data_IF_969156197541
#
_entry.id   IF_969156197541
#
_cell.length_a   1.000
_cell.length_b   1.000
_cell.length_c   1.000
_cell.angle_alpha   90.00
_cell.angle_beta   90.00
_cell.angle_gamma   90.00
#
_symmetry.space_group_name_H-M   'P 1'
#
loop_
_entity.id
_entity.type
_entity.pdbx_description
1 polymer ?
#
# COMPACT_ATOMS: atom_id res chain seq x y z
N UNK A 1 -11.14 18.55 -9.63
CA UNK A 1 -12.12 17.32 -8.81
C UNK A 1 -11.28 16.73 -8.05
N UNK A 2 -9.71 16.18 -8.43
CA UNK A 2 -9.19 15.74 -7.49
C UNK A 2 -8.97 16.38 -5.89
N UNK A 3 -8.36 17.38 -6.33
CA UNK A 3 -8.97 18.35 -4.59
C UNK A 3 -10.00 18.64 -4.10
N UNK A 4 -11.22 18.44 -4.83
CA UNK A 4 -12.48 18.58 -4.57
C UNK A 4 -13.06 17.07 -3.75
N UNK A 5 -12.85 16.13 -4.71
CA UNK A 5 -12.91 15.08 -3.58
C UNK A 5 -12.47 14.54 -2.25
N UNK A 6 -10.73 14.71 -2.53
CA UNK A 6 -10.07 14.74 -1.58
C UNK A 6 -10.41 15.80 -0.18
N UNK A 7 -10.99 16.68 -0.13
CA UNK A 7 -11.12 17.82 0.56
C UNK A 7 -12.27 17.79 1.17
N UNK A 8 -13.29 17.08 0.35
CA UNK A 8 -15.15 16.87 0.87
C UNK A 8 -15.08 15.85 1.54
N UNK A 9 -13.56 14.92 1.14
CA UNK A 9 -13.81 13.33 2.11
C UNK A 9 -13.14 13.68 3.86
N UNK A 10 -12.04 14.67 3.39
CA UNK A 10 -11.52 15.03 4.37
C UNK A 10 -12.38 16.19 5.55
N UNK A 11 -12.99 17.07 4.90
CA UNK A 11 -14.45 17.83 5.59
C UNK A 11 -15.05 16.49 6.08
N UNK A 12 -15.78 15.59 5.61
CA UNK A 12 -16.39 14.31 6.50
C UNK A 12 -15.58 13.76 7.46
N UNK A 13 -14.08 13.85 7.21
CA UNK A 13 -13.94 12.42 8.18
C UNK A 13 -13.42 13.62 9.52
N UNK A 14 -13.30 15.02 9.71
CA UNK A 14 -13.07 15.90 10.65
C UNK A 14 -13.78 15.82 11.58
N UNK A 15 -15.05 15.64 11.54
CA UNK A 15 -15.96 15.26 12.75
C UNK A 15 -15.73 13.62 13.53
N UNK A 16 -14.65 12.96 13.09
CA UNK A 16 -14.73 11.43 13.76
C UNK A 16 -13.37 11.65 13.93
N UNK A 17 -12.55 12.94 14.70
CA UNK A 17 -12.21 13.50 15.43
C UNK A 17 -11.15 11.98 16.17
N UNK A 18 -11.87 10.89 16.86
CA UNK A 18 -11.53 9.55 17.83
C UNK A 18 -11.44 8.51 16.69
N UNK A 19 -10.86 8.37 15.31
CA UNK A 19 -11.32 7.52 14.64
C UNK A 19 -9.78 6.63 13.98
N UNK A 20 -9.81 5.61 13.93
CA UNK A 20 -8.35 4.93 13.66
C UNK A 20 -7.39 5.05 14.17
N UNK A 21 -6.35 4.77 13.38
CA UNK A 21 -4.94 5.58 13.90
C UNK A 21 -4.72 6.28 14.47
N UNK A 22 -5.48 7.64 14.36
CA UNK A 22 -5.26 9.11 14.33
C UNK A 22 -5.83 9.01 15.67
N UNK A 23 -6.00 8.60 16.75
CA UNK A 23 -6.23 8.43 18.25
C UNK A 23 -4.97 8.09 19.04
N UNK A 24 -4.17 6.45 18.19
CA UNK A 24 -3.06 6.53 18.77
C UNK A 24 -1.84 7.72 18.38
N UNK A 25 -1.86 7.85 16.89
CA UNK A 25 -0.86 9.33 16.45
C UNK A 25 -1.33 10.53 17.70
N UNK A 26 -2.32 10.92 18.18
CA UNK A 26 -2.43 12.16 18.96
C UNK A 26 -2.11 11.31 20.33
N UNK A 27 -1.52 10.86 20.77
CA UNK A 27 -1.31 10.44 21.18
C UNK A 27 0.75 10.32 21.52
N UNK A 28 1.38 9.85 20.28
CA UNK A 28 2.60 9.74 19.74
C UNK A 28 2.63 10.94 19.64
N UNK A 29 1.50 11.86 19.12
CA UNK A 29 2.25 13.34 19.10
C UNK A 29 2.44 14.23 20.81
N UNK A 30 1.53 13.91 21.56
CA UNK A 30 1.57 14.42 22.89
C UNK A 30 2.60 14.28 23.76
N UNK A 31 2.88 12.80 23.51
CA UNK A 31 4.03 11.78 24.18
C UNK A 31 5.45 12.07 23.58
N UNK A 32 5.63 13.20 22.28
CA UNK A 32 7.02 12.97 21.57
C UNK A 32 7.37 11.56 21.24
N UNK A 33 6.65 10.20 21.04
CA UNK A 33 6.87 9.25 20.26
C UNK A 33 7.39 8.44 21.33
N UNK A 34 7.72 8.73 22.26
CA UNK A 34 8.13 7.97 23.81
C UNK A 34 7.54 6.48 23.86
N UNK A 35 6.27 6.56 23.33
CA UNK A 35 5.61 4.88 23.26
C UNK A 35 6.53 4.10 22.40
N UNK A 36 6.68 4.89 21.01
CA UNK A 36 7.04 3.60 19.84
C UNK A 36 8.55 4.01 19.82
N UNK A 37 9.32 4.47 20.39
CA UNK A 37 10.82 5.16 20.57
C UNK A 37 11.03 3.43 21.85
N UNK A 38 10.48 3.39 22.35
CA UNK A 38 10.53 1.99 23.54
C UNK A 38 10.52 0.25 23.19
N UNK A 39 9.62 0.72 21.65
CA UNK A 39 10.00 -0.24 20.86
C UNK A 39 10.99 -0.97 19.74
N UNK A 40 11.12 0.51 19.26
CA UNK A 40 12.75 0.76 18.39
C UNK A 40 11.82 0.47 17.30
N UNK A 41 10.49 1.13 17.08
CA UNK A 41 10.16 0.91 16.18
C UNK A 41 9.65 2.49 14.99
N UNK A 42 9.52 2.42 13.66
CA UNK A 42 9.30 3.55 12.79
C UNK A 42 9.79 4.87 13.26
N UNK A 43 11.26 4.75 12.97
CA UNK A 43 12.14 6.01 14.06
C UNK A 43 11.87 7.30 13.29
N UNK A 44 11.53 7.41 11.49
CA UNK A 44 10.93 8.24 11.00
C UNK A 44 9.86 9.29 11.15
N UNK A 45 9.47 8.27 11.30
CA UNK A 45 7.44 7.94 12.06
C UNK A 45 7.75 9.29 13.03
N UNK A 46 8.26 8.60 13.77
CA UNK A 46 8.18 9.38 15.31
C UNK A 46 9.16 10.33 15.05
N UNK A 47 10.00 10.88 14.63
CA UNK A 47 10.59 11.75 14.34
C UNK A 47 10.13 12.96 13.57
N UNK A 48 9.35 12.70 12.87
CA UNK A 48 8.19 13.23 12.11
C UNK A 48 6.56 14.13 12.95
N UNK A 49 6.69 13.26 13.77
CA UNK A 49 5.61 13.17 15.34
C UNK A 49 6.68 14.65 16.20
N UNK A 50 8.00 14.40 16.51
CA UNK A 50 8.18 14.88 17.31
C UNK A 50 8.58 16.06 16.31
N UNK A 51 8.90 16.35 15.29
CA UNK A 51 8.74 17.57 14.68
C UNK A 51 7.45 18.70 14.53
N UNK A 52 6.45 17.50 14.42
CA UNK A 52 5.40 18.11 14.42
C UNK A 52 4.91 19.05 15.71
N UNK A 53 4.83 18.11 16.38
CA UNK A 53 4.95 18.59 17.97
C UNK A 53 5.59 19.91 18.45
N UNK A 54 7.15 19.93 18.07
CA UNK A 54 7.81 21.43 17.91
C UNK A 54 7.57 22.23 17.54
N UNK A 55 6.84 22.09 16.17
CA UNK A 55 6.31 23.37 15.48
C UNK A 55 5.34 23.87 15.88
N UNK A 56 4.10 23.20 15.95
CA UNK A 56 2.42 23.07 15.88
C UNK A 56 2.62 23.72 17.61
N UNK A 57 2.60 22.73 18.26
CA UNK A 57 2.48 23.13 20.01
C UNK A 57 1.41 21.91 20.45
N UNK A 58 1.69 21.48 21.17
CA UNK A 58 0.53 21.17 21.99
C UNK A 58 -0.74 20.89 21.83
N UNK A 59 -1.29 22.23 21.28
CA UNK A 59 -2.47 22.73 20.77
C UNK A 59 -2.78 21.85 19.43
N UNK A 60 -1.61 22.03 18.41
CA UNK A 60 -1.38 21.81 17.13
C UNK A 60 -1.75 20.86 16.82
N UNK A 61 -1.96 20.08 16.96
CA UNK A 61 -2.09 18.90 16.46
C UNK A 61 -3.12 18.44 15.08
N UNK A 62 -4.58 19.39 15.66
CA UNK A 62 -5.73 19.73 14.27
C UNK A 62 -4.72 20.15 13.12
N UNK A 63 -4.20 21.11 13.53
CA UNK A 63 -2.94 21.88 12.53
C UNK A 63 -2.29 20.91 11.74
N UNK A 64 -1.48 20.08 12.56
CA UNK A 64 -0.72 19.18 11.87
C UNK A 64 -1.48 18.29 11.06
N UNK A 65 -2.61 17.69 11.29
CA UNK A 65 -3.27 16.98 10.22
C UNK A 65 -3.87 17.34 9.57
N UNK A 66 -3.74 18.65 9.36
CA UNK A 66 -4.95 19.43 8.27
C UNK A 66 -3.59 19.87 7.39
N UNK A 67 -2.41 20.13 8.12
CA UNK A 67 -1.15 20.24 6.89
C UNK A 67 -0.56 19.08 6.38
N UNK A 68 -0.81 17.94 6.96
CA UNK A 68 -0.61 16.72 6.57
C UNK A 68 -1.13 16.31 5.78
N UNK A 69 -2.69 16.31 5.84
CA UNK A 69 -3.62 16.22 4.68
C UNK A 69 -3.51 17.13 3.46
N UNK A 70 -2.94 18.45 3.97
CA UNK A 70 -3.01 19.39 2.61
C UNK A 70 -1.82 18.65 1.38
N UNK A 71 -0.76 18.37 2.43
CA UNK A 71 0.86 17.69 1.81
C UNK A 71 0.36 16.42 0.63
N UNK A 72 -0.70 15.40 1.00
CA UNK A 72 -1.10 14.55 0.68
C UNK A 72 -2.21 14.84 -1.01
N UNK A 73 -2.51 15.88 -0.74
CA UNK A 73 -3.54 16.52 -1.76
C UNK A 73 -2.87 17.08 -2.70
N UNK A 74 -1.42 17.76 -2.47
CA UNK A 74 -1.25 18.23 -3.49
C UNK A 74 -0.24 17.51 -4.19
N UNK A 75 0.08 16.34 -3.53
CA UNK A 75 0.59 14.85 -4.16
C UNK A 75 -0.28 14.18 -5.04
N UNK A 76 -1.76 13.73 -4.74
CA UNK A 76 -2.57 13.77 -5.45
C UNK A 76 -2.84 14.46 -6.92
N UNK A 77 -2.95 16.03 -6.91
CA UNK A 77 -2.76 16.90 -7.77
C UNK A 77 -1.57 16.95 -8.74
N UNK A 78 -0.56 16.52 -8.15
CA UNK A 78 0.41 16.26 -9.16
C UNK A 78 1.07 14.98 -9.94
N UNK A 79 0.44 13.85 -9.13
CA UNK A 79 0.32 12.67 -9.94
C UNK A 79 -1.16 12.51 -11.20
N UNK A 80 -1.86 13.24 -10.49
CA UNK A 80 -3.42 13.30 -11.46
C UNK A 80 -2.56 14.34 -12.67
N UNK A 81 -2.11 15.34 -12.71
CA UNK A 81 -1.37 16.09 -13.67
C UNK A 81 -0.18 15.36 -14.21
N UNK A 82 0.57 14.69 -13.90
CA UNK A 82 1.61 13.96 -14.43
C UNK A 82 0.86 12.37 -15.34
N UNK A 83 0.00 12.24 -15.37
CA UNK A 83 -1.26 11.06 -15.35
C UNK A 83 -1.15 11.67 -17.03
N UNK A 84 -1.04 10.67 -17.80
CA UNK A 84 -1.15 10.88 -19.19
C UNK A 84 -2.38 10.26 -19.48
N UNK A 85 -3.29 11.59 -20.12
CA UNK A 85 -4.74 11.82 -20.60
C UNK A 85 -5.25 11.83 -19.00
N UNK A 86 -5.26 13.36 -18.64
CA UNK A 86 -6.39 13.57 -17.49
C UNK A 86 -7.82 13.36 -18.14
N UNK A 87 -8.06 12.42 -17.33
CA UNK A 87 -9.61 12.30 -17.28
C UNK A 87 -10.00 12.14 -16.16
N UNK A 88 -11.45 12.31 -15.84
CA UNK A 88 -12.28 12.74 -14.38
C UNK A 88 -11.76 11.20 -14.01
N UNK A 89 -11.70 9.86 -15.00
CA UNK A 89 -11.45 8.17 -14.16
C UNK A 89 -9.77 8.49 -13.97
N UNK A 90 -8.78 9.16 -14.08
CA UNK A 90 -7.63 9.31 -13.58
C UNK A 90 -7.82 9.68 -12.32
N UNK A 91 -7.86 10.85 -12.18
CA UNK A 91 -8.20 11.81 -11.26
C UNK A 91 -8.97 11.39 -9.63
N UNK A 92 -10.66 10.45 -9.92
CA UNK A 92 -10.98 9.90 -9.17
C UNK A 92 -10.26 8.33 -8.35
N UNK A 93 -9.46 8.21 -9.55
CA UNK A 93 -8.70 6.53 -8.90
C UNK A 93 -7.27 7.11 -8.16
N UNK A 94 -6.61 8.25 -8.50
CA UNK A 94 -5.75 8.54 -7.73
C UNK A 94 -6.60 9.03 -6.25
N UNK A 95 -7.51 9.73 -6.55
CA UNK A 95 -7.70 10.56 -5.21
C UNK A 95 -8.38 9.46 -4.17
N UNK A 96 -8.77 8.05 -4.86
CA UNK A 96 -9.78 7.19 -4.04
C UNK A 96 -8.33 6.05 -3.07
N UNK A 97 -7.31 6.30 -3.84
CA UNK A 97 -6.27 5.19 -3.49
C UNK A 97 -5.34 5.96 -2.62
N UNK A 98 -5.34 7.59 -2.76
CA UNK A 98 -4.48 8.85 -1.58
C UNK A 98 -5.28 8.75 -0.85
N UNK A 99 -6.58 8.88 -0.45
CA UNK A 99 -7.61 9.14 0.91
C UNK A 99 -7.24 8.21 1.47
N UNK A 100 -7.66 6.66 1.41
CA UNK A 100 -7.09 5.68 2.15
C UNK A 100 -5.64 5.94 3.30
N UNK A 101 -4.39 6.62 2.28
CA UNK A 101 -3.45 6.83 2.52
C UNK A 101 -3.35 7.60 3.47
N UNK A 102 -4.01 9.35 3.36
CA UNK A 102 -3.91 10.11 3.77
C UNK A 102 -4.86 10.02 5.31
N UNK A 103 -5.84 9.81 5.20
CA UNK A 103 -7.06 9.58 5.84
C UNK A 103 -7.18 8.30 7.46
N UNK A 104 -6.68 6.95 6.79
CA UNK A 104 -7.15 5.90 7.56
C UNK A 104 -5.82 5.20 8.15
N UNK A 105 -4.74 5.68 6.76
CA UNK A 105 -3.40 4.59 7.36
C UNK A 105 -2.42 5.59 7.11
N UNK A 106 -2.44 6.82 7.64
CA UNK A 106 -1.29 7.81 7.29
C UNK A 106 0.34 7.23 7.46
N UNK A 107 0.68 6.79 9.00
CA UNK A 107 2.08 6.42 8.89
C UNK A 107 2.40 5.13 7.69
N UNK A 108 1.65 4.58 7.38
CA UNK A 108 1.50 4.02 6.45
C UNK A 108 1.61 4.59 4.63
N UNK A 109 0.83 5.44 4.65
CA UNK A 109 0.27 6.59 4.07
C UNK A 109 2.00 7.34 3.82
N UNK A 110 2.42 8.07 4.57
CA UNK A 110 3.80 8.72 4.25
C UNK A 110 4.90 7.94 3.57
N UNK A 111 4.77 6.32 4.38
CA UNK A 111 5.81 5.36 3.61
C UNK A 111 5.90 4.90 2.37
N UNK A 112 4.42 5.03 2.08
CA UNK A 112 4.17 4.69 0.92
C UNK A 112 4.02 5.70 -0.62
N UNK A 113 4.41 7.37 0.12
CA UNK A 113 4.55 8.17 -0.70
C UNK A 113 5.88 8.44 -1.09
N UNK A 114 7.04 7.80 0.25
CA UNK A 114 8.36 8.23 0.26
C UNK A 114 8.76 7.41 -0.95
N UNK A 115 8.53 5.67 -1.33
CA UNK A 115 8.39 4.66 -2.29
C UNK A 115 8.02 5.25 -3.76
N UNK A 116 6.68 5.67 -3.75
CA UNK A 116 6.07 5.94 -4.65
C UNK A 116 6.70 6.84 -5.48
N UNK A 117 7.05 8.03 -4.79
CA UNK A 117 7.57 9.40 -5.42
C UNK A 117 8.91 8.81 -6.53
N UNK A 118 9.79 8.19 -6.26
CA UNK A 118 10.67 7.78 -6.50
C UNK A 118 10.50 6.84 -8.02
N UNK A 119 9.49 6.07 -7.68
CA UNK A 119 8.96 5.04 -8.69
C UNK A 119 8.64 5.58 -9.99
N UNK A 120 7.68 7.00 -9.66
CA UNK A 120 6.98 7.54 -11.14
C UNK A 120 8.34 8.14 -11.71
N UNK A 121 9.38 8.43 -11.08
CA UNK A 121 10.44 8.75 -12.07
C UNK A 121 10.83 7.39 -13.12
N UNK A 122 10.82 6.16 -12.78
CA UNK A 122 10.85 4.94 -14.04
C UNK A 122 9.35 4.88 -14.70
N UNK A 123 8.41 5.09 -14.66
CA UNK A 123 6.88 5.14 -15.03
C UNK A 123 7.03 6.27 -15.86
N UNK A 124 7.07 7.52 -15.91
CA UNK A 124 6.31 8.65 -15.90
C UNK A 124 7.57 8.84 -17.73
N UNK A 125 8.33 8.26 -17.49
CA UNK A 125 9.64 8.93 -18.54
C UNK A 125 9.39 8.00 -19.77
N UNK A 126 9.05 8.57 -20.35
CA UNK A 126 9.50 7.56 -21.69
C UNK A 126 11.07 7.91 -22.66
N UNK A 127 11.05 9.50 -22.49
CA UNK A 127 12.39 10.20 -23.13
C UNK A 127 13.76 9.85 -22.42
N UNK A 128 13.79 9.51 -21.18
CA UNK A 128 14.55 9.93 -20.29
C UNK A 128 16.21 9.05 -20.79
N UNK A 129 17.32 9.29 -20.83
CA UNK A 129 18.21 8.93 -21.30
C UNK A 129 18.58 7.52 -20.68
N UNK A 130 19.39 6.50 -21.19
CA UNK A 130 19.90 6.01 -20.61
C UNK A 130 20.70 5.87 -18.97
N UNK A 131 21.21 7.09 -19.23
CA UNK A 131 21.65 7.86 -17.55
C UNK A 131 20.90 8.14 -16.63
N UNK A 132 19.41 8.06 -16.90
CA UNK A 132 18.69 8.23 -15.96
C UNK A 132 18.05 7.62 -15.36
N UNK A 133 17.43 6.51 -15.44
CA UNK A 133 17.35 5.01 -15.17
C UNK A 133 17.90 4.28 -14.13
N UNK A 134 19.44 4.18 -14.21
CA UNK A 134 20.01 3.94 -13.11
C UNK A 134 19.62 4.82 -11.44
N UNK A 135 19.65 6.48 -11.61
CA UNK A 135 19.23 7.12 -10.87
C UNK A 135 18.07 7.03 -10.21
N UNK A 136 16.99 6.84 -11.01
CA UNK A 136 15.62 6.24 -10.91
C UNK A 136 15.31 5.13 -9.84
N UNK A 137 16.44 4.15 -10.27
CA UNK A 137 15.65 2.77 -9.38
C UNK A 137 16.94 3.39 -8.04
N UNK A 138 17.84 3.76 -8.23
CA UNK A 138 18.58 3.78 -6.59
C UNK A 138 17.54 4.66 -5.71
N UNK A 139 16.97 6.15 -6.17
CA UNK A 139 16.27 6.72 -5.87
C UNK A 139 14.70 6.15 -5.22
N UNK A 140 14.48 4.76 -6.00
CA UNK A 140 13.71 4.16 -5.54
C UNK A 140 13.80 2.66 -4.35
N UNK A 141 15.00 2.51 -4.23
CA UNK A 141 15.54 1.89 -3.22
C UNK A 141 15.69 2.52 -1.82
N UNK A 142 16.58 3.77 -1.94
CA UNK A 142 16.52 4.75 -0.91
C UNK A 142 14.84 4.82 -0.74
N UNK A 143 13.98 5.27 -1.44
CA UNK A 143 12.64 5.65 -1.06
C UNK A 143 11.51 4.20 -0.50
N UNK A 144 12.39 2.83 -0.42
CA UNK A 144 12.37 1.56 -0.16
C UNK A 144 12.69 1.37 1.56
N UNK A 145 13.52 1.82 1.76
CA UNK A 145 14.25 1.94 2.95
C UNK A 145 13.60 3.00 3.77
N UNK A 146 13.51 4.08 3.36
CA UNK A 146 13.66 5.22 3.78
C UNK A 146 11.68 4.81 4.26
N UNK A 147 10.79 4.23 3.53
CA UNK A 147 9.47 3.62 3.74
C UNK A 147 9.95 2.60 4.78
N UNK A 148 10.24 1.93 4.71
CA UNK A 148 10.45 0.77 5.59
C UNK A 148 10.80 1.50 7.15
N UNK A 149 11.33 2.40 7.53
CA UNK A 149 12.12 2.87 8.56
C UNK A 149 10.87 3.73 9.09
N UNK A 150 10.22 4.44 7.74
CA UNK A 150 8.72 4.72 8.41
C UNK A 150 7.89 4.23 8.79
N UNK A 151 7.50 3.02 8.16
CA UNK A 151 6.68 2.19 8.85
C UNK A 151 7.04 0.51 7.87
N UNK A 152 7.38 -0.06 9.34
CA UNK A 152 7.76 -1.44 8.93
C UNK A 152 7.16 -2.50 7.93
N UNK A 153 5.88 -2.38 8.11
CA UNK A 153 5.26 -2.98 7.01
C UNK A 153 5.25 -2.78 6.21
N UNK A 154 6.20 -2.14 5.48
CA UNK A 154 6.24 -1.62 4.06
C UNK A 154 7.47 -2.18 3.79
N UNK A 155 8.19 -2.91 4.69
CA UNK A 155 9.36 -3.64 4.00
C UNK A 155 9.11 -4.82 2.90
N UNK A 156 8.07 -5.13 2.50
CA UNK A 156 7.56 -5.71 1.54
C UNK A 156 7.77 -5.23 0.00
N UNK A 157 7.78 -3.72 0.03
CA UNK A 157 8.32 -2.97 -0.97
C UNK A 157 9.65 -2.92 -1.82
N UNK A 158 10.43 -3.20 -0.21
CA UNK A 158 12.24 -3.41 -0.37
C UNK A 158 12.09 -5.01 -1.20
N UNK A 159 11.66 -5.75 -0.64
CA UNK A 159 11.61 -7.22 -1.20
C UNK A 159 10.74 -7.17 -2.54
N UNK A 160 10.44 -6.44 -2.84
CA UNK A 160 9.61 -6.19 -4.28
C UNK A 160 10.99 -5.47 -5.37
N UNK A 161 11.69 -4.53 -4.73
CA UNK A 161 12.67 -3.61 -5.28
C UNK A 161 13.90 -4.74 -5.24
N UNK A 162 14.25 -5.85 -4.60
CA UNK A 162 15.43 -6.65 -4.69
C UNK A 162 15.10 -7.42 -5.60
N UNK A 163 14.03 -8.53 -5.40
CA UNK A 163 13.28 -9.13 -6.75
C UNK A 163 13.39 -8.60 -8.23
N UNK A 164 12.78 -7.65 -7.96
CA UNK A 164 13.07 -6.86 -9.56
C UNK A 164 14.97 -6.39 -10.21
N UNK A 165 15.96 -6.61 -8.73
CA UNK A 165 16.63 -5.94 -9.36
C UNK A 165 17.66 -7.53 -9.92
N UNK A 166 17.20 -8.50 -8.71
CA UNK A 166 17.59 -9.81 -9.28
C UNK A 166 17.33 -10.47 -10.65
N UNK A 167 15.97 -10.17 -11.20
CA UNK A 167 15.27 -10.57 -12.40
C UNK A 167 15.91 -9.25 -13.40
N UNK A 168 16.67 -8.41 -12.97
CA UNK A 168 17.29 -7.44 -13.99
C UNK A 168 18.84 -7.67 -14.34
N UNK A 169 19.31 -8.11 -12.71
CA UNK A 169 20.49 -8.84 -12.88
C UNK A 169 21.07 -10.04 -13.74
N UNK A 170 20.06 -11.14 -13.63
CA UNK A 170 20.28 -12.14 -14.13
C UNK A 170 20.45 -12.20 -15.68
N UNK A 171 21.36 -12.32 -16.21
CA UNK A 171 21.63 -12.43 -17.98
C UNK A 171 20.26 -13.92 -18.17
N UNK A 172 19.72 -13.06 -19.43
CA UNK A 172 19.01 -13.94 -19.88
C UNK A 172 19.21 -14.84 -20.74
N UNK A 173 20.42 -15.08 -21.19
CA UNK A 173 20.81 -16.04 -21.37
C UNK A 173 21.09 -17.45 -20.67
N UNK A 174 20.95 -16.94 -19.77
CA UNK A 174 21.39 -18.32 -18.01
C UNK A 174 19.40 -18.89 -17.60
N UNK A 175 18.29 -18.13 -18.08
CA UNK A 175 17.50 -18.37 -17.48
C UNK A 175 16.74 -19.35 -18.45
N UNK A 176 17.02 -19.30 -20.00
CA UNK A 176 16.53 -20.30 -21.36
C UNK A 176 14.79 -20.25 -21.12
N UNK A 177 14.17 -20.06 -19.73
CA UNK A 177 13.31 -19.27 -19.37
C UNK A 177 12.68 -18.20 -19.94
N UNK A 178 11.64 -18.36 -20.96
CA UNK A 178 10.83 -17.02 -21.46
C UNK A 178 9.91 -17.30 -20.34
N UNK A 179 10.42 -16.21 -19.39
CA UNK A 179 9.09 -16.38 -18.30
C UNK A 179 7.33 -16.19 -18.65
N UNK A 180 7.45 -16.95 -19.19
CA UNK A 180 5.52 -16.44 -19.63
C UNK A 180 5.10 -16.02 -18.41
N UNK A 181 4.11 -14.98 -18.25
CA UNK A 181 3.34 -15.00 -17.85
C UNK A 181 2.52 -15.83 -16.50
N UNK A 182 1.97 -16.77 -17.10
CA UNK A 182 1.33 -17.37 -16.40
C UNK A 182 2.42 -18.75 -15.63
N UNK A 183 4.09 -19.04 -15.74
CA UNK A 183 4.77 -19.42 -15.02
C UNK A 183 5.11 -18.61 -13.79
N UNK A 184 5.11 -17.30 -14.25
CA UNK A 184 5.15 -16.23 -13.01
C UNK A 184 3.61 -16.36 -11.77
N UNK A 185 2.70 -16.40 -12.40
CA UNK A 185 1.61 -16.44 -11.75
C UNK A 185 1.52 -17.35 -10.95
N UNK A 186 1.86 -18.97 -11.62
CA UNK A 186 1.85 -19.82 -10.82
C UNK A 186 2.85 -20.10 -9.78
N UNK A 187 4.01 -19.35 -10.05
CA UNK A 187 5.20 -19.91 -9.45
C UNK A 187 4.90 -18.98 -7.77
N UNK A 188 4.17 -17.65 -8.36
CA UNK A 188 3.33 -16.59 -6.99
C UNK A 188 2.25 -17.48 -6.38
N UNK A 189 1.60 -17.89 -7.11
CA UNK A 189 0.63 -18.94 -5.92
C UNK A 189 1.44 -20.24 -5.32
N UNK A 190 2.30 -21.00 -5.79
CA UNK A 190 2.47 -21.88 -5.38
C UNK A 190 3.42 -21.36 -4.10
N UNK A 191 4.46 -20.02 -4.32
CA UNK A 191 5.35 -19.38 -3.18
C UNK A 191 4.14 -18.82 -1.73
N UNK A 192 3.23 -18.47 -2.11
CA UNK A 192 1.62 -18.03 -1.10
C UNK A 192 1.63 -19.27 -0.26
N UNK A 193 0.93 -20.68 -1.14
CA UNK A 193 0.94 -21.60 -0.81
C UNK A 193 2.25 -22.07 0.12
N UNK A 194 3.00 -22.16 0.39
CA UNK A 194 4.53 -22.89 0.58
C UNK A 194 4.47 -21.82 1.50
N UNK A 195 4.70 -20.78 2.01
CA UNK A 195 4.47 -19.55 2.51
C UNK A 195 2.93 -19.92 3.78
N UNK A 196 1.67 -19.68 3.76
CA UNK A 196 0.59 -19.91 4.39
C UNK A 196 1.03 -21.45 4.97
N UNK A 197 1.56 -22.35 4.00
CA UNK A 197 1.66 -23.97 4.66
C UNK A 197 2.39 -23.63 6.18
N UNK A 198 3.78 -22.96 5.62
CA UNK A 198 4.98 -22.73 7.15
C UNK A 198 4.22 -21.64 8.00
N UNK A 199 2.83 -20.83 7.62
CA UNK A 199 2.60 -19.95 8.79
C UNK A 199 1.69 -21.01 9.68
N UNK A 200 0.75 -21.59 9.32
CA UNK A 200 0.15 -23.24 9.42
C UNK A 200 1.00 -24.12 10.44
N UNK A 201 2.19 -24.39 9.94
CA UNK A 201 3.12 -25.24 10.75
C UNK A 201 3.39 -25.12 11.47
N UNK A 202 3.68 -23.53 11.55
CA UNK A 202 5.09 -23.30 12.86
C UNK A 202 4.02 -21.43 12.86
N UNK A 203 2.44 -21.53 13.71
CA UNK A 203 1.91 -20.02 14.07
C UNK A 203 2.78 -19.50 15.04
N UNK A 204 3.31 -19.86 16.11
CA UNK A 204 3.73 -19.00 17.14
C UNK A 204 5.08 -17.87 16.59
N UNK A 205 6.22 -17.92 15.78
CA UNK A 205 6.77 -17.47 15.58
C UNK A 205 6.54 -16.44 14.78
N UNK A 206 5.21 -16.61 13.57
CA UNK A 206 4.64 -15.70 12.88
C UNK A 206 3.52 -14.82 13.71
N UNK A 207 2.67 -15.34 14.97
CA UNK A 207 2.25 -14.27 15.26
C UNK A 207 2.76 -13.23 16.05
N UNK A 208 3.88 -13.82 17.06
CA UNK A 208 5.03 -12.96 17.63
C UNK A 208 5.50 -11.89 16.54
N UNK A 209 6.35 -12.28 15.31
CA UNK A 209 6.53 -11.39 14.26
C UNK A 209 5.41 -10.15 14.29
N UNK A 210 4.07 -10.75 13.74
CA UNK A 210 3.25 -10.13 13.17
C UNK A 210 2.57 -8.69 14.77
N UNK A 211 2.75 -9.20 15.78
CA UNK A 211 2.31 -8.61 16.95
C UNK A 211 3.72 -7.90 17.17
N UNK A 212 5.00 -8.17 16.98
CA UNK A 212 6.12 -7.27 17.16
C UNK A 212 6.15 -6.14 16.01
N UNK A 213 5.60 -6.75 14.55
CA UNK A 213 5.69 -5.94 13.66
C UNK A 213 4.56 -4.26 13.49
N UNK A 214 3.09 -5.74 13.76
CA UNK A 214 2.00 -4.05 13.90
C UNK A 214 1.69 -3.11 14.97
N UNK A 215 2.36 -3.73 16.08
CA UNK A 215 2.42 -3.10 17.44
C UNK A 215 1.11 -3.11 18.39
N UNK A 216 0.38 -4.40 18.49
CA UNK A 216 -0.37 -4.71 19.44
C UNK A 216 -1.63 -5.44 18.57
N UNK A 217 -2.35 -5.92 19.29
CA UNK A 217 -3.31 -7.18 18.81
C UNK A 217 -4.18 -6.55 17.71
N UNK A 218 -4.57 -6.53 16.69
CA UNK A 218 -5.77 -6.17 15.97
C UNK A 218 -7.11 -6.99 16.46
N UNK A 219 -7.71 -6.54 17.71
CA UNK A 219 -8.62 -6.87 18.46
C UNK A 219 -10.06 -6.77 17.46
N UNK A 220 -10.68 -7.20 16.13
CA UNK A 220 -11.34 -7.09 14.98
C UNK A 220 -11.60 -8.38 14.90
N UNK A 221 -13.05 -9.13 15.61
CA UNK A 221 -12.94 -10.51 15.00
C UNK A 221 -14.12 -9.95 13.35
N UNK A 222 -14.07 -9.07 12.95
CA UNK A 222 -15.40 -8.82 12.45
C UNK A 222 -15.13 -9.28 10.88
N UNK A 223 -14.20 -9.17 9.84
CA UNK A 223 -13.75 -8.99 8.99
C UNK A 223 -14.20 -10.63 8.41
N UNK A 224 -14.71 -11.78 9.13
CA UNK A 224 -14.54 -13.19 9.04
C UNK A 224 -16.06 -13.12 8.81
N UNK A 225 -17.25 -12.20 8.69
CA UNK A 225 -18.73 -12.40 7.94
C UNK A 225 -18.85 -12.52 7.05
N UNK A 226 -18.27 -11.59 6.10
CA UNK A 226 -18.84 -11.27 5.14
C UNK A 226 -17.34 -11.92 3.81
N UNK A 227 -17.04 -13.19 3.86
CA UNK A 227 -16.03 -13.90 3.98
C UNK A 227 -15.90 -14.18 2.13
N UNK A 228 -16.32 -15.14 1.81
CA UNK A 228 -16.33 -15.81 0.71
C UNK A 228 -16.15 -14.98 -0.07
N UNK A 229 -17.66 -14.41 -0.50
CA UNK A 229 -17.81 -12.89 -1.44
C UNK A 229 -16.51 -11.92 -1.46
N UNK A 230 -16.23 -11.38 -0.32
CA UNK A 230 -14.83 -10.29 0.01
C UNK A 230 -13.76 -10.97 -0.50
N UNK A 231 -13.00 -12.09 -0.26
CA UNK A 231 -12.18 -12.53 -0.83
C UNK A 231 -11.94 -13.13 -2.15
N UNK A 232 -13.06 -13.84 -3.00
CA UNK A 232 -13.01 -13.94 -4.05
C UNK A 232 -13.12 -12.35 -4.91
N UNK A 233 -14.10 -11.29 -4.24
CA UNK A 233 -13.69 -10.14 -4.83
C UNK A 233 -11.74 -9.77 -5.02
N UNK A 234 -11.64 -9.59 -3.84
CA UNK A 234 -10.35 -9.15 -3.37
C UNK A 234 -9.16 -10.03 -4.28
N UNK A 235 -9.24 -11.49 -4.87
CA UNK A 235 -8.97 -12.23 -5.61
C UNK A 235 -8.91 -11.75 -7.21
N UNK A 236 -9.83 -11.55 -7.70
CA UNK A 236 -10.59 -11.22 -8.63
C UNK A 236 -9.76 -9.90 -9.06
N UNK A 237 -9.77 -8.90 -8.15
CA UNK A 237 -8.85 -7.64 -8.18
C UNK A 237 -7.42 -7.63 -8.10
N UNK A 238 -6.91 -8.76 -7.54
CA UNK A 238 -5.54 -8.63 -7.49
C UNK A 238 -5.12 -9.52 -8.72
N UNK A 239 -5.94 -10.43 -9.54
CA UNK A 239 -5.45 -10.66 -10.35
C UNK A 239 -5.25 -10.09 -12.01
N UNK A 240 -6.92 -8.85 -12.03
CA UNK A 240 -6.87 -7.95 -12.73
C UNK A 240 -5.53 -6.80 -12.87
N UNK A 241 -5.38 -6.05 -11.64
CA UNK A 241 -5.00 -5.39 -11.39
C UNK A 241 -2.99 -5.84 -11.45
N UNK A 242 -2.80 -6.92 -11.11
CA UNK A 242 -1.25 -7.60 -11.15
C UNK A 242 -0.82 -7.55 -12.95
N UNK A 243 -1.99 -8.58 -13.46
CA UNK A 243 -2.05 -8.61 -15.07
C UNK A 243 -1.94 -6.91 -15.72
N UNK A 244 -2.47 -6.03 -15.65
CA UNK A 244 -3.15 -4.50 -15.66
C UNK A 244 -1.42 -3.54 -15.34
N UNK A 245 -1.02 -3.67 -13.95
CA UNK A 245 0.20 -2.61 -13.72
C UNK A 245 1.44 -3.62 -14.97
N UNK A 246 1.62 -4.97 -14.79
CA UNK A 246 2.47 -5.32 -15.75
C UNK A 246 2.15 -5.35 -17.25
N UNK A 247 1.18 -4.95 -17.68
CA UNK A 247 0.66 -4.59 -19.24
C UNK A 247 1.33 -2.58 -19.52
N UNK A 248 0.83 -2.12 -18.61
CA UNK A 248 1.33 -0.53 -18.06
C UNK A 248 2.76 -0.63 -18.46
N UNK A 249 3.53 -1.56 -17.67
CA UNK A 249 4.59 -1.41 -17.63
C UNK A 249 5.73 -1.48 -18.99
N UNK A 250 5.01 -2.17 -19.51
CA UNK A 250 5.41 -2.37 -21.42
C UNK A 250 5.67 -0.92 -21.65
N UNK A 251 7.27 -1.24 -21.73
CA UNK A 251 7.91 0.57 -22.19
C UNK A 251 8.58 1.34 -21.10
N UNK A 252 8.22 1.01 -20.03
CA UNK A 252 9.46 0.96 -19.00
C UNK A 252 10.67 0.60 -19.43
N UNK A 253 11.68 1.00 -18.73
CA UNK A 253 13.15 0.38 -18.51
C UNK A 253 12.79 -0.63 -17.94
N UNK A 254 14.13 -1.61 -17.62
CA UNK A 254 14.47 -2.89 -17.85
C UNK A 254 13.78 -3.36 -16.35
N UNK A 255 14.51 -2.18 -15.58
CA UNK A 255 14.13 -2.49 -14.08
C UNK A 255 12.57 -2.29 -13.79
N UNK A 256 12.04 -1.17 -14.24
CA UNK A 256 10.62 -0.49 -14.04
C UNK A 256 9.69 -1.54 -14.39
N UNK A 257 9.96 -2.07 -15.79
CA UNK A 257 9.36 -3.26 -16.14
C UNK A 257 9.52 -4.70 -15.36
N UNK A 258 10.10 -5.03 -14.36
CA UNK A 258 10.83 -6.14 -13.72
C UNK A 258 10.25 -5.89 -12.64
N UNK A 259 10.12 -4.48 -12.04
CA UNK A 259 9.42 -4.05 -10.57
C UNK A 259 7.97 -4.70 -10.81
N UNK A 260 7.04 -4.52 -12.06
CA UNK A 260 5.87 -4.35 -12.60
C UNK A 260 5.33 -6.05 -12.21
N UNK A 261 6.04 -6.39 -12.94
CA UNK A 261 5.99 -8.28 -13.22
C UNK A 261 6.48 -8.78 -11.48
N UNK A 262 7.23 -8.17 -10.87
CA UNK A 262 7.31 -8.98 -9.41
C UNK A 262 6.59 -8.67 -8.80
N UNK A 263 6.07 -7.11 -8.71
CA UNK A 263 4.79 -6.41 -7.79
C UNK A 263 3.42 -7.47 -8.55
N UNK A 264 2.91 -7.28 -9.70
CA UNK A 264 1.69 -8.01 -10.64
C UNK A 264 1.38 -9.22 -10.46
N UNK A 265 2.90 -10.31 -10.70
CA UNK A 265 2.95 -11.64 -11.06
C UNK A 265 3.47 -12.47 -10.03
N UNK A 266 3.84 -11.89 -8.98
CA UNK A 266 4.65 -12.98 -7.56
C UNK A 266 4.18 -12.17 -6.78
N UNK A 267 4.71 -10.79 -6.47
CA UNK A 267 3.99 -10.92 -5.24
C UNK A 267 2.73 -10.77 -4.51
N UNK A 268 1.49 -10.15 -5.77
CA UNK A 268 0.22 -10.10 -5.33
C UNK A 268 -0.53 -11.52 -5.54
N UNK A 269 -0.42 -12.29 -6.25
CA UNK A 269 -0.80 -13.71 -6.38
C UNK A 269 -0.17 -14.95 -5.35
N UNK A 270 1.07 -14.42 -4.58
CA UNK A 270 1.33 -15.04 -3.24
C UNK A 270 1.05 -14.55 -2.32
N UNK A 271 0.91 -13.20 -2.05
CA UNK A 271 -0.21 -13.02 -0.75
C UNK A 271 -1.18 -13.30 -0.57
N UNK A 272 -2.03 -13.17 -1.66
CA UNK A 272 -3.34 -13.73 -2.38
C UNK A 272 -3.55 -14.92 -1.62
N UNK A 273 -2.76 -16.09 -2.04
CA UNK A 273 -3.07 -17.49 -1.85
C UNK A 273 -2.56 -17.72 -0.31
N UNK A 274 -1.87 -17.36 -0.04
CA UNK A 274 -1.01 -17.45 1.45
C UNK A 274 -2.87 -16.73 2.72
N UNK A 275 -2.98 -15.75 2.22
CA UNK A 275 -4.26 -15.40 2.61
C UNK A 275 -5.34 -16.18 2.80
N UNK A 276 -5.38 -16.83 1.35
CA UNK A 276 -6.90 -17.41 1.56
C UNK A 276 -6.55 -18.77 2.01
N UNK A 277 -5.34 -19.39 1.85
CA UNK A 277 -5.22 -20.90 2.21
C UNK A 277 -5.55 -20.93 3.78
N UNK A 278 -4.72 -19.41 4.69
CA UNK A 278 -5.30 -19.47 6.29
C UNK A 278 -6.24 -19.12 6.30
N UNK A 279 -7.40 -18.27 5.68
CA UNK A 279 -9.06 -18.08 5.99
C UNK A 279 -9.57 -19.68 5.61
N UNK A 280 -8.92 -20.08 4.95
CA UNK A 280 -9.81 -21.12 4.32
C UNK A 280 -9.74 -22.20 5.71
N UNK A 281 -8.19 -22.77 6.13
CA UNK A 281 -7.82 -23.62 6.90
C UNK A 281 -8.57 -23.38 8.60
N UNK A 282 -8.84 -22.00 8.59
CA UNK A 282 -9.28 -21.37 10.03
C UNK A 282 -8.30 -21.77 11.02
N UNK A 283 -7.37 -21.92 10.90
CA UNK A 283 -6.31 -21.95 11.83
C UNK A 283 -5.56 -20.26 11.88
N UNK A 284 -5.65 -19.62 11.33
CA UNK A 284 -5.11 -18.48 11.03
C UNK A 284 -5.25 -17.85 12.15
N UNK A 285 -4.54 -17.30 12.83
CA UNK A 285 -5.17 -16.19 13.90
C UNK A 285 -5.65 -15.03 13.46
N UNK A 286 -7.01 -13.87 13.77
CA UNK A 286 -7.45 -13.01 12.97
C UNK A 286 -5.87 -11.92 13.06
N UNK A 287 -5.01 -11.60 13.82
CA UNK A 287 -3.85 -10.97 13.52
C UNK A 287 -3.16 -11.06 11.76
N UNK A 288 -3.02 -12.40 11.79
CA UNK A 288 -2.04 -12.68 10.51
C UNK A 288 -3.43 -12.59 9.29
N UNK A 289 -4.19 -12.84 9.20
CA UNK A 289 -5.16 -12.55 7.67
C UNK A 289 -5.21 -11.30 7.94
N UNK A 290 -5.34 -10.26 9.03
CA UNK A 290 -5.78 -8.57 9.17
C UNK A 290 -4.51 -8.19 8.06
N UNK A 291 -3.24 -8.26 8.61
CA UNK A 291 -1.82 -8.21 8.59
C UNK A 291 -2.15 -8.20 6.87
N UNK A 292 -2.09 -9.21 6.26
CA UNK A 292 -2.19 -10.11 4.87
C UNK A 292 -2.79 -9.48 4.06
N UNK A 293 -4.02 -8.94 4.59
CA UNK A 293 -5.27 -8.09 3.31
C UNK A 293 -4.78 -6.64 3.57
N UNK A 294 -4.27 -6.15 4.64
CA UNK A 294 -3.80 -4.96 4.59
C UNK A 294 -2.39 -4.42 3.74
N UNK A 295 -1.68 -5.77 3.59
CA UNK A 295 -0.52 -5.45 2.91
C UNK A 295 -1.05 -5.73 1.22
N UNK A 296 -1.59 -6.86 1.09
CA UNK A 296 -2.36 -6.80 0.02
C UNK A 296 -3.38 -5.34 -0.54
N UNK A 297 -4.41 -4.76 0.18
CA UNK A 297 -4.87 -3.58 -0.04
C UNK A 297 -3.42 -2.50 -0.59
N UNK A 298 -2.30 -2.37 -0.13
CA UNK A 298 -1.77 -1.33 -0.39
C UNK A 298 -1.08 -1.81 -1.05
N UNK A 299 -0.88 -3.05 -1.58
CA UNK A 299 0.18 -3.61 -3.10
C UNK A 299 -0.77 -3.42 -3.67
N UNK A 300 -2.36 -3.42 -4.37
CA UNK A 300 -3.34 -3.36 -5.16
C UNK A 300 -3.22 -1.66 -5.40
N UNK A 301 -3.01 -0.89 -4.20
CA UNK A 301 -2.79 0.82 -4.17
C UNK A 301 -1.63 1.31 -4.94
N UNK A 302 -0.99 0.84 -4.89
CA UNK A 302 0.31 0.77 -5.88
C UNK A 302 0.46 0.74 -6.89
N UNK A 303 0.03 -0.86 -7.30
CA UNK A 303 -0.37 -0.63 -8.01
C UNK A 303 -1.11 0.02 -9.22
N UNK A 304 -2.47 0.36 -8.74
CA UNK A 304 -3.41 1.28 -9.28
C UNK A 304 -2.48 2.51 -9.70
N UNK A 305 -2.09 3.09 -8.77
CA UNK A 305 -1.28 4.26 -9.32
C UNK A 305 -0.06 4.44 -10.29
N UNK A 306 0.48 3.10 -10.38
CA UNK A 306 1.20 3.15 -11.77
C UNK A 306 0.55 2.83 -12.94
N UNK A 307 -0.48 1.87 -12.71
CA UNK A 307 -1.07 2.33 -13.65
C UNK A 307 -2.11 3.32 -14.44
N UNK A 308 -2.05 4.19 -13.56
CA UNK A 308 -2.68 5.15 -13.61
C UNK A 308 -1.74 6.44 -14.06
N UNK A 309 -0.74 6.41 -14.05
CA UNK A 309 0.36 7.09 -13.92
C UNK A 309 0.89 6.78 -15.07
N UNK A 310 0.76 5.78 -15.91
CA UNK A 310 0.82 5.26 -17.41
C UNK A 310 -0.25 5.30 -18.16
N UNK A 311 -0.87 6.34 -17.86
CA UNK A 311 -2.32 6.66 -18.84
C UNK A 311 -2.98 5.44 -19.20
N UNK A 312 -2.97 4.60 -18.81
CA UNK A 312 -4.00 3.12 -18.75
C UNK A 312 -4.98 3.37 -17.65
N UNK A 313 -5.19 3.79 -16.84
CA UNK A 313 -7.12 3.82 -16.05
C UNK A 313 -7.82 3.92 -17.08
N UNK A 314 -8.70 3.02 -16.58
CA UNK A 314 -10.33 2.45 -17.21
C UNK A 314 -10.86 2.48 -15.85
N UNK A 315 -12.29 1.95 -16.27
CA UNK A 315 -13.43 2.41 -15.27
C UNK A 315 -13.00 0.96 -14.48
N UNK A 316 -12.34 0.31 -15.02
CA UNK A 316 -12.28 -0.67 -13.86
C UNK A 316 -10.97 -0.60 -12.80
N UNK A 317 -9.99 0.15 -13.50
CA UNK A 317 -9.04 0.60 -12.09
C UNK A 317 -9.68 1.81 -11.03
N UNK A 318 -11.00 2.00 -11.84
CA UNK A 318 -12.02 3.38 -11.06
C UNK A 318 -12.48 2.40 -9.84
N UNK A 319 -12.89 1.62 -10.32
CA UNK A 319 -14.05 0.47 -9.65
C UNK A 319 -12.79 -0.30 -8.52
N UNK A 320 -11.63 -0.37 -8.55
CA UNK A 320 -11.25 -1.24 -8.04
C UNK A 320 -10.43 -0.65 -6.89
N UNK A 321 -10.62 1.06 -7.30
CA UNK A 321 -10.12 2.15 -6.35
C UNK A 321 -11.09 2.55 -4.99
N UNK A 322 -12.41 2.47 -5.78
CA UNK A 322 -13.46 3.06 -4.91
C UNK A 322 -14.23 1.87 -4.74
N UNK A 323 -14.18 -0.11 -4.54
CA UNK A 323 -14.32 -0.95 -3.59
C UNK A 323 -12.90 -1.20 -2.52
N UNK A 324 -11.70 -0.92 -2.85
CA UNK A 324 -11.10 -0.52 -1.79
C UNK A 324 -11.20 0.82 -0.74
N UNK A 325 -11.64 1.98 -1.51
CA UNK A 325 -11.86 3.02 -0.99
C UNK A 325 -13.38 2.64 0.01
N UNK A 326 -14.00 2.22 -0.32
CA UNK A 326 -15.48 1.58 0.07
C UNK A 326 -15.02 0.39 1.40
N UNK A 327 -14.32 -0.10 1.42
CA UNK A 327 -13.70 -1.54 2.19
C UNK A 327 -13.12 -0.90 3.33
N UNK A 328 -12.10 0.38 3.18
CA UNK A 328 -11.17 1.11 4.30
C UNK A 328 -12.05 1.67 4.91
N UNK A 329 -13.03 2.57 4.03
CA UNK A 329 -13.81 3.32 5.15
C UNK A 329 -15.16 2.45 5.70
N UNK A 330 -15.41 1.70 5.72
CA UNK A 330 -16.66 0.68 6.36
C UNK A 330 -16.78 0.66 7.73
N UNK A 331 -15.33 0.84 8.49
CA UNK A 331 -15.02 1.02 9.77
C UNK A 331 -15.93 2.84 10.58
N UNK A 332 -16.16 3.65 9.65
CA UNK A 332 -16.72 4.80 9.73
C UNK A 332 -18.23 4.85 9.62
N UNK A 333 -19.03 3.92 8.78
CA UNK A 333 -20.12 3.96 8.73
C UNK A 333 -20.92 4.06 9.81
N UNK A 334 -20.67 3.23 11.29
CA UNK A 334 -21.58 3.32 12.42
C UNK A 334 -21.41 4.45 13.04
N UNK A 335 -20.05 5.31 12.99
CA UNK A 335 -20.49 6.92 13.32
C UNK A 335 -20.92 8.06 12.47
N UNK A 336 -21.73 7.52 11.34
CA UNK A 336 -22.18 8.31 10.39
C UNK A 336 -23.84 7.91 10.69
N UNK A 337 -24.17 7.05 11.59
CA UNK A 337 -25.39 6.40 11.46
C UNK A 337 -25.97 5.32 10.44
N UNK A 338 -24.94 5.61 9.79
CA UNK A 338 -25.65 4.44 8.41
C UNK A 338 -25.28 2.78 8.90
N UNK A 339 -24.15 2.37 9.63
CA UNK A 339 -24.79 0.94 10.29
C UNK A 339 -24.74 1.59 12.00
N UNK A 340 -25.02 0.37 12.36
CA UNK A 340 -25.33 -0.02 14.08
C UNK A 340 -23.69 -0.10 14.32
N UNK A 341 -23.32 0.58 15.44
CA UNK A 341 -22.41 0.35 16.36
C UNK A 341 -21.69 -1.19 16.53
N UNK A 342 -20.44 -1.52 15.79
CA UNK A 342 -20.12 -2.66 16.06
C UNK A 342 -19.55 -3.04 17.34
#
# INVERSE_FOLDING_TARGET
MTLIAMWTFYLLSRGLSGMGDWVGYRVMYDTGGDYLVRQGRDPIFVGLMDVAAAVFGYEGYQTFRTVAFAAFTLVAARWAYLARGFTLVTALTISAALIIKSVVQFREGVAFLLLAWPLMGLYVDRASSSATRPRAAFAALVGAILGTLTHFGTAIYLGIWCGAAFLNFIPRRFLGWRYTPRALILLGIGGGVALGGTILLFPGPFVLLVVELAGGAYATPQLFGLKIAYWLTLGLLTFVAGSQVANAAKGCGPFGYAYAIVLGRLVLPAIFSACVLLVLTSFATVEITEWGNRLLVSLLQLSIILITIRGRANYLTLLISMVLLANETRSFLPYWGLAPPV
#
